data_IF_326231264290
#
_entry.id   IF_326231264290
#
_cell.length_a   1.000
_cell.length_b   1.000
_cell.length_c   1.000
_cell.angle_alpha   90.00
_cell.angle_beta   90.00
_cell.angle_gamma   90.00
#
_symmetry.space_group_name_H-M   'P 1'
#
loop_
_entity.id
_entity.type
_entity.pdbx_description
1 polymer ?
#
# COMPACT_ATOMS: atom_id res chain seq x y z
N UNK A 1 17.97 1.46 -17.97
CA UNK A 1 18.48 0.29 -16.96
C UNK A 1 19.05 1.27 -15.85
N UNK A 2 18.99 1.54 -15.09
CA UNK A 2 19.60 1.91 -13.47
C UNK A 2 18.98 1.76 -12.85
N UNK A 3 18.47 0.79 -12.02
CA UNK A 3 17.57 0.80 -10.97
C UNK A 3 18.50 1.49 -9.45
N UNK A 4 17.87 3.20 -9.24
CA UNK A 4 18.22 3.80 -8.45
C UNK A 4 17.56 3.69 -6.92
N UNK A 5 16.15 2.64 -6.81
CA UNK A 5 15.82 3.12 -5.56
C UNK A 5 16.44 2.31 -4.31
N UNK A 6 16.71 1.67 -4.18
CA UNK A 6 17.68 0.54 -3.40
C UNK A 6 18.98 1.04 -3.25
N UNK A 7 19.47 1.01 -4.01
CA UNK A 7 21.20 1.88 -3.66
C UNK A 7 21.43 3.37 -3.13
N UNK A 8 20.28 3.98 -3.80
CA UNK A 8 20.27 5.79 -3.13
C UNK A 8 20.38 5.68 -1.44
N UNK A 9 19.27 5.42 -0.99
CA UNK A 9 19.15 5.31 0.50
C UNK A 9 20.37 4.48 1.30
N UNK A 10 20.40 3.62 0.52
CA UNK A 10 21.82 2.73 1.44
C UNK A 10 23.33 3.41 0.97
N UNK A 11 23.36 4.05 -0.12
CA UNK A 11 24.84 5.43 -0.38
C UNK A 11 24.94 6.13 -0.10
N UNK A 12 23.87 6.83 0.40
CA UNK A 12 23.15 8.25 1.90
C UNK A 12 23.79 7.38 3.04
N UNK A 13 23.49 6.42 4.00
CA UNK A 13 23.83 5.91 4.94
C UNK A 13 24.98 5.27 4.73
N UNK A 14 25.34 4.90 4.00
CA UNK A 14 27.10 4.19 3.96
C UNK A 14 28.27 4.96 3.64
N UNK A 15 27.86 6.68 3.21
CA UNK A 15 28.53 7.60 3.19
C UNK A 15 28.19 8.87 4.54
N UNK A 16 27.31 8.85 5.15
CA UNK A 16 27.40 9.01 6.53
C UNK A 16 28.16 8.10 7.61
N UNK A 17 28.18 7.11 7.53
CA UNK A 17 28.78 5.77 8.40
C UNK A 17 30.30 6.51 8.15
N UNK A 18 31.03 6.29 7.13
CA UNK A 18 32.27 6.55 6.48
C UNK A 18 33.30 7.64 7.48
N UNK A 19 32.34 8.77 8.34
CA UNK A 19 33.40 9.28 9.18
C UNK A 19 33.22 8.84 10.69
N UNK A 20 34.10 8.61 11.16
CA UNK A 20 34.49 8.15 12.69
C UNK A 20 34.34 7.27 13.29
N UNK A 21 34.89 6.94 14.27
CA UNK A 21 35.64 5.96 15.01
C UNK A 21 34.02 5.05 15.82
N UNK A 22 34.42 3.57 16.18
CA UNK A 22 33.97 2.51 16.43
C UNK A 22 32.73 3.11 17.63
N UNK A 23 32.61 4.18 17.99
CA UNK A 23 31.40 4.93 18.50
C UNK A 23 30.14 4.88 17.34
N UNK A 24 30.67 5.06 16.03
CA UNK A 24 29.68 5.76 15.08
C UNK A 24 29.47 4.22 14.81
N UNK A 25 30.19 3.02 14.35
CA UNK A 25 30.49 1.46 14.02
C UNK A 25 28.95 0.99 14.99
N UNK A 26 28.76 1.26 15.83
CA UNK A 26 27.33 0.11 16.58
C UNK A 26 25.76 1.69 16.15
N UNK A 27 26.45 2.99 16.53
CA UNK A 27 25.12 4.08 16.04
C UNK A 27 24.89 3.71 14.30
N UNK A 28 25.91 3.45 13.63
CA UNK A 28 25.67 3.08 12.38
C UNK A 28 24.76 1.57 11.86
N UNK A 29 25.19 0.53 12.59
CA UNK A 29 24.55 -0.57 12.59
C UNK A 29 23.43 -0.59 13.42
N UNK A 30 23.14 0.14 14.33
CA UNK A 30 21.66 0.57 14.75
C UNK A 30 20.86 1.05 13.66
N UNK A 31 21.39 2.17 12.72
CA UNK A 31 20.75 2.69 12.16
C UNK A 31 20.38 1.87 10.77
N UNK A 32 21.23 1.34 10.41
CA UNK A 32 21.16 0.31 9.31
C UNK A 32 20.23 -0.78 9.86
N UNK A 33 20.27 -1.16 10.96
CA UNK A 33 19.02 -2.45 11.53
C UNK A 33 17.45 -1.90 11.43
N UNK A 34 17.39 -0.56 11.98
CA UNK A 34 16.08 -0.16 11.85
C UNK A 34 15.81 0.33 10.67
N UNK A 35 16.54 1.09 10.04
CA UNK A 35 16.33 0.99 8.38
C UNK A 35 15.93 -0.45 7.74
N UNK A 36 16.57 -0.81 7.54
CA UNK A 36 16.40 -2.68 7.18
C UNK A 36 14.37 -3.51 8.04
N UNK A 37 14.66 -2.83 9.38
CA UNK A 37 13.60 -3.40 9.95
C UNK A 37 12.56 -2.55 9.56
N UNK A 38 12.18 -1.17 9.04
CA UNK A 38 11.25 -0.49 8.65
C UNK A 38 11.42 -0.56 7.44
N UNK A 39 11.92 -0.92 6.21
CA UNK A 39 11.73 -2.30 5.03
C UNK A 39 10.82 -2.96 5.05
N UNK A 40 11.38 -3.94 6.09
CA UNK A 40 10.85 -5.45 5.78
C UNK A 40 9.29 -4.86 6.14
N UNK A 41 8.98 -4.23 7.41
CA UNK A 41 7.61 -3.39 7.86
C UNK A 41 6.63 -2.88 6.54
N UNK A 42 7.06 -1.92 5.93
CA UNK A 42 6.54 -1.58 4.65
C UNK A 42 6.26 -2.72 3.97
N UNK A 43 7.45 -3.17 3.49
CA UNK A 43 7.00 -5.20 2.48
C UNK A 43 6.09 -5.79 2.90
N UNK A 44 5.92 -6.08 4.59
CA UNK A 44 5.24 -7.44 4.49
C UNK A 44 3.74 -6.58 5.16
N UNK A 45 3.49 -5.45 5.30
CA UNK A 45 2.27 -4.92 5.80
C UNK A 45 1.21 -4.71 4.65
N UNK A 46 1.71 -3.88 3.53
CA UNK A 46 1.02 -3.75 1.99
C UNK A 46 0.88 -5.18 1.03
N UNK A 47 1.77 -6.06 1.64
CA UNK A 47 2.03 -7.75 0.80
C UNK A 47 0.34 -8.18 0.42
N UNK A 48 -0.41 -8.59 1.47
CA UNK A 48 -1.55 -9.19 2.06
C UNK A 48 -2.84 -8.28 0.79
N UNK A 49 -3.01 -6.94 0.93
CA UNK A 49 -3.52 -5.98 0.19
C UNK A 49 -3.42 -6.47 -1.26
N UNK A 50 -1.57 -6.92 -1.72
CA UNK A 50 -1.60 -6.73 -3.07
C UNK A 50 -1.88 -8.30 -3.79
N UNK A 51 -1.48 -9.30 -2.61
CA UNK A 51 -1.51 -10.11 -3.47
C UNK A 51 -3.81 -11.12 -3.05
N UNK A 52 -4.25 -10.13 -1.98
CA UNK A 52 -5.46 -10.27 -2.55
C UNK A 52 -6.00 -9.85 -4.04
N UNK A 53 -5.35 -8.59 -4.58
CA UNK A 53 -5.74 -7.82 -5.44
C UNK A 53 -5.50 -8.85 -6.67
N UNK A 54 -4.41 -9.52 -6.42
CA UNK A 54 -3.57 -10.74 -7.32
C UNK A 54 -4.21 -11.69 -8.01
N UNK A 55 -4.88 -12.23 -6.89
CA UNK A 55 -5.23 -13.48 -6.45
C UNK A 55 -7.33 -13.06 -6.85
N UNK A 56 -7.65 -11.66 -7.15
CA UNK A 56 -9.13 -11.89 -7.16
C UNK A 56 -9.57 -12.35 -8.23
N UNK A 57 -9.07 -12.88 -9.03
CA UNK A 57 -9.75 -13.63 -10.83
C UNK A 57 -9.72 -15.26 -10.19
N UNK A 58 -8.71 -15.60 -9.45
CA UNK A 58 -8.70 -16.91 -9.04
C UNK A 58 -9.48 -17.69 -7.81
N UNK A 59 -9.54 -16.32 -7.02
CA UNK A 59 -10.47 -16.89 -5.92
C UNK A 59 -11.41 -16.56 -6.08
N UNK A 60 -12.24 -15.97 -7.44
CA UNK A 60 -13.62 -15.76 -7.61
C UNK A 60 -14.21 -17.34 -8.62
N UNK A 61 -13.01 -17.40 -9.73
CA UNK A 61 -13.11 -18.68 -10.02
C UNK A 61 -13.25 -20.23 -9.72
N UNK A 62 -12.68 -20.50 -8.24
CA UNK A 62 -12.49 -21.56 -7.88
C UNK A 62 -14.01 -21.74 -6.99
N UNK A 63 -14.50 -20.82 -7.35
CA UNK A 63 -15.80 -21.39 -6.23
C UNK A 63 -16.89 -20.95 -6.86
N UNK A 64 -16.95 -20.83 -8.47
CA UNK A 64 -17.97 -20.93 -9.55
C UNK A 64 -17.86 -22.14 -10.05
N UNK A 65 -17.27 -23.46 -9.88
CA UNK A 65 -17.43 -24.69 -10.09
C UNK A 65 -18.19 -25.19 -9.57
N UNK A 66 -19.46 -24.81 -8.94
CA UNK A 66 -20.58 -25.64 -7.84
C UNK A 66 -22.00 -24.98 -8.33
N UNK A 67 -21.69 -24.28 -9.05
CA UNK A 67 -23.38 -23.67 -9.67
C UNK A 67 -23.07 -23.54 -10.86
N UNK A 68 -23.82 -24.32 -11.29
CA UNK A 68 -24.27 -24.19 -13.13
C UNK A 68 -24.79 -23.16 -14.15
N UNK A 69 -24.96 -22.83 -15.25
CA UNK A 69 -25.32 -22.26 -16.40
C UNK A 69 -25.06 -20.25 -16.57
N UNK A 70 -24.08 -20.28 -16.69
CA UNK A 70 -23.22 -19.38 -17.89
C UNK A 70 -24.64 -18.64 -18.89
N UNK A 71 -25.31 -18.02 -18.75
CA UNK A 71 -25.58 -16.83 -20.05
C UNK A 71 -24.70 -16.99 -21.04
N UNK A 72 -25.15 -17.10 -22.66
CA UNK A 72 -24.05 -17.01 -23.83
C UNK A 72 -23.74 -15.51 -23.96
N UNK A 73 -23.00 -14.95 -22.82
CA UNK A 73 -22.33 -14.06 -22.97
C UNK A 73 -21.02 -13.99 -23.87
N UNK A 74 -20.76 -13.20 -24.61
CA UNK A 74 -19.20 -12.68 -25.77
C UNK A 74 -18.32 -12.50 -24.53
N UNK A 75 -18.08 -12.38 -23.45
CA UNK A 75 -17.15 -12.55 -22.03
C UNK A 75 -17.41 -13.35 -21.14
N UNK A 76 -16.23 -14.04 -20.50
CA UNK A 76 -16.20 -14.96 -19.75
C UNK A 76 -16.07 -13.99 -18.71
N UNK A 77 -17.54 -14.01 -17.47
CA UNK A 77 -18.03 -13.48 -16.62
C UNK A 77 -18.08 -14.27 -15.40
N UNK A 78 -17.31 -14.02 -14.43
CA UNK A 78 -17.98 -14.40 -13.39
C UNK A 78 -18.95 -13.51 -12.74
N UNK A 79 -19.57 -14.67 -11.93
CA UNK A 79 -21.18 -14.10 -11.37
C UNK A 79 -20.57 -13.02 -10.23
N UNK A 80 -19.45 -12.72 -9.35
CA UNK A 80 -18.80 -11.85 -9.01
C UNK A 80 -17.93 -11.05 -9.63
N UNK A 81 -17.86 -9.75 -9.49
CA UNK A 81 -16.65 -8.62 -10.15
C UNK A 81 -15.72 -8.65 -8.90
N UNK A 82 -14.28 -8.93 -10.01
CA UNK A 82 -12.69 -8.40 -9.10
C UNK A 82 -13.34 -7.12 -8.27
N UNK A 83 -14.10 -6.11 -8.79
CA UNK A 83 -13.99 -5.56 -8.17
C UNK A 83 -14.90 -5.25 -6.42
N UNK A 84 -15.63 -6.48 -6.57
CA UNK A 84 -15.82 -6.91 -5.07
C UNK A 84 -14.74 -7.64 -3.92
N UNK A 85 -14.03 -8.19 -4.98
CA UNK A 85 -12.45 -8.47 -4.08
C UNK A 85 -11.65 -6.74 -3.75
N UNK A 86 -11.63 -5.47 -4.32
CA UNK A 86 -10.80 -4.67 -4.31
C UNK A 86 -12.33 -3.39 -3.46
N UNK A 87 -13.20 -3.66 -3.41
CA UNK A 87 -13.65 -2.84 -2.57
C UNK A 87 -13.87 -3.52 -0.73
N UNK A 88 -13.85 -4.84 -0.87
CA UNK A 88 -13.72 -5.69 0.70
C UNK A 88 -12.07 -5.01 1.30
N UNK A 89 -11.29 -4.94 -0.11
CA UNK A 89 -9.73 -4.50 0.45
C UNK A 89 -9.36 -3.12 1.08
N UNK A 90 -10.09 -2.03 0.32
CA UNK A 90 -10.24 -0.51 0.64
C UNK A 90 -11.00 -0.34 1.50
N UNK A 91 -12.56 -0.92 1.62
CA UNK A 91 -13.26 0.29 2.67
C UNK A 91 -12.62 0.07 3.99
N UNK A 92 -12.44 -1.33 4.51
CA UNK A 92 -11.81 -1.02 6.09
C UNK A 92 -10.51 -0.96 6.45
N UNK A 93 -10.02 -0.62 5.41
CA UNK A 93 -9.09 0.54 5.33
C UNK A 93 -9.42 2.28 5.45
N UNK A 94 -10.38 2.58 4.70
CA UNK A 94 -10.48 3.78 4.67
C UNK A 94 -11.34 4.00 6.13
N UNK A 95 -12.56 3.39 6.70
CA UNK A 95 -13.10 3.52 8.06
C UNK A 95 -11.45 3.64 8.96
N UNK A 96 -10.67 2.98 8.82
CA UNK A 96 -9.60 2.79 9.68
C UNK A 96 -9.11 4.31 10.19
N UNK A 97 -8.50 4.18 8.75
CA UNK A 97 -7.77 6.13 8.50
C UNK A 97 -8.80 6.88 9.33
N UNK A 98 -10.26 6.60 9.04
CA UNK A 98 -10.95 8.11 9.30
C UNK A 98 -11.26 7.80 10.72
N UNK A 99 -11.29 6.68 11.39
CA UNK A 99 -11.59 6.72 12.71
C UNK A 99 -10.42 6.16 13.82
N UNK A 100 -9.26 5.90 13.04
CA UNK A 100 -7.71 5.57 14.06
C UNK A 100 -7.81 6.77 15.00
N UNK A 101 -7.65 7.87 14.42
CA UNK A 101 -7.15 9.02 15.38
C UNK A 101 -7.38 9.49 16.52
N UNK A 102 -9.35 9.06 16.50
CA UNK A 102 -9.78 9.41 17.99
C UNK A 102 -9.93 8.23 19.25
N UNK A 103 -8.91 7.14 18.80
CA UNK A 103 -8.65 5.86 19.76
C UNK A 103 -7.05 5.74 19.81
N UNK A 104 -6.57 5.23 18.53
CA UNK A 104 -5.36 5.07 18.39
C UNK A 104 -4.30 5.57 18.82
N UNK A 105 -3.86 6.40 19.69
CA UNK A 105 -2.73 6.70 20.90
C UNK A 105 -3.06 6.08 22.37
N UNK A 106 -4.25 5.44 22.55
CA UNK A 106 -4.17 4.99 23.96
C UNK A 106 -4.10 3.15 23.75
N UNK A 107 -4.09 3.22 22.53
CA UNK A 107 -3.35 1.56 21.91
C UNK A 107 -1.93 1.45 21.55
N UNK A 108 -1.35 0.59 22.64
CA UNK A 108 0.11 0.63 22.83
C UNK A 108 1.02 -0.55 21.69
N UNK A 109 1.90 0.55 20.91
CA UNK A 109 2.22 -0.18 19.36
C UNK A 109 2.52 -1.88 19.14
N UNK A 110 2.88 -2.61 20.05
CA UNK A 110 3.36 -3.54 20.22
C UNK A 110 1.75 -4.84 20.35
N UNK A 111 0.68 -4.14 20.77
CA UNK A 111 -0.46 -4.65 20.77
C UNK A 111 -1.03 -4.38 19.05
N UNK A 112 -0.95 -3.24 18.68
CA UNK A 112 -1.21 -2.89 17.12
C UNK A 112 -0.68 -4.18 16.60
N UNK A 113 0.42 -3.95 16.49
CA UNK A 113 1.04 -5.16 15.52
C UNK A 113 0.88 -6.04 15.29
N UNK A 114 0.59 -7.26 17.36
CA UNK A 114 0.07 -8.48 17.27
C UNK A 114 -1.45 -8.46 16.31
N UNK A 115 -2.04 -7.48 16.57
CA UNK A 115 -3.18 -7.30 15.41
C UNK A 115 -3.42 -7.24 14.06
N UNK A 116 -2.23 -6.58 13.39
CA UNK A 116 -1.57 -6.77 12.26
C UNK A 116 -1.74 -8.09 11.76
N UNK A 117 -0.42 -8.63 12.69
CA UNK A 117 -0.23 -10.33 12.27
C UNK A 117 -1.29 -11.08 12.39
N UNK A 118 -1.75 -11.23 13.19
CA UNK A 118 -3.15 -12.30 13.45
C UNK A 118 -3.80 -11.97 12.44
N UNK A 119 -4.76 -10.55 11.80
CA UNK A 119 -5.55 -10.60 10.62
C UNK A 119 -4.79 -10.67 9.31
N UNK A 120 -3.32 -10.34 9.35
CA UNK A 120 -2.98 -11.24 8.46
C UNK A 120 -3.03 -12.27 8.15
N UNK A 121 -2.65 -13.23 9.27
CA UNK A 121 -2.82 -14.40 9.26
C UNK A 121 -3.93 -15.36 8.94
N UNK A 122 -4.89 -14.66 9.69
CA UNK A 122 -6.47 -15.11 9.66
C UNK A 122 -6.90 -14.92 8.07
N UNK A 123 -6.15 -13.76 7.19
CA UNK A 123 -6.67 -13.08 5.75
C UNK A 123 -6.37 -14.36 5.49
N UNK A 124 -4.81 -14.74 4.86
CA UNK A 124 -4.54 -16.17 4.06
C UNK A 124 -4.58 -17.11 4.16
N UNK A 125 -5.03 -17.64 5.21
CA UNK A 125 -5.62 -18.99 5.91
C UNK A 125 -7.28 -19.14 5.63
N UNK A 126 -8.04 -17.85 5.59
CA UNK A 126 -9.51 -17.89 5.61
C UNK A 126 -9.39 -17.89 4.15
N UNK A 127 -8.64 -17.20 2.81
CA UNK A 127 -8.83 -17.26 1.74
C UNK A 127 -8.05 -18.91 1.02
N UNK A 128 -7.43 -19.22 1.61
CA UNK A 128 -6.48 -20.34 1.35
C UNK A 128 -8.02 -21.59 1.58
N UNK A 129 -8.22 -21.47 2.62
CA UNK A 129 -9.31 -22.33 2.62
C UNK A 129 -10.94 -22.03 2.52
N UNK A 130 -11.20 -20.83 1.75
CA UNK A 130 -12.51 -20.63 1.60
C UNK A 130 -13.00 -21.69 0.04
N UNK A 131 -14.22 -22.05 1.15
CA UNK A 131 -15.57 -22.51 0.29
C UNK A 131 -16.34 -21.90 0.00
N UNK A 132 -16.46 -20.57 0.06
CA UNK A 132 -17.69 -19.32 -0.33
C UNK A 132 -16.76 -18.27 -0.39
N UNK A 133 -17.67 -17.71 -1.70
CA UNK A 133 -16.73 -16.44 -1.89
C UNK A 133 -17.38 -15.63 -0.77
N UNK A 134 -18.43 -15.40 -0.01
CA UNK A 134 -18.23 -14.66 1.16
C UNK A 134 -17.00 -14.97 2.16
N UNK A 135 -16.31 -16.43 2.05
CA UNK A 135 -15.65 -16.72 3.09
C UNK A 135 -14.06 -15.71 2.45
N UNK A 136 -13.82 -16.03 1.38
CA UNK A 136 -13.02 -15.18 0.87
C UNK A 136 -12.81 -13.66 1.09
N UNK A 137 -13.83 -13.04 1.10
CA UNK A 137 -14.31 -11.82 0.82
C UNK A 137 -14.09 -11.31 2.28
N UNK A 138 -14.76 -12.35 3.39
CA UNK A 138 -13.83 -12.26 4.67
C UNK A 138 -12.38 -11.98 4.71
N UNK A 139 -11.72 -12.85 4.44
CA UNK A 139 -10.39 -13.20 4.24
C UNK A 139 -10.07 -11.94 3.85
N UNK A 140 -10.46 -11.10 2.80
CA UNK A 140 -9.91 -10.04 2.53
C UNK A 140 -10.21 -8.95 2.83
N UNK A 141 -11.37 -8.83 3.61
CA UNK A 141 -11.51 -7.38 5.32
C UNK A 141 -10.43 -7.68 5.73
N UNK A 142 -9.81 -8.62 6.59
CA UNK A 142 -8.43 -9.27 7.53
C UNK A 142 -7.34 -8.72 7.02
N UNK A 143 -7.13 -8.65 5.51
CA UNK A 143 -5.85 -8.03 5.02
C UNK A 143 -6.05 -6.62 5.00
N UNK A 144 -7.28 -6.04 4.51
CA UNK A 144 -7.44 -4.85 4.80
C UNK A 144 -7.26 -3.91 6.33
N UNK A 145 -7.89 -4.53 7.02
CA UNK A 145 -7.91 -4.10 8.37
C UNK A 145 -5.90 -4.10 8.69
N UNK A 146 -5.83 -5.62 8.59
CA UNK A 146 -4.06 -5.57 8.47
C UNK A 146 -3.07 -4.37 8.05
N UNK A 147 -2.88 -4.26 6.48
CA UNK A 147 -2.51 -3.62 6.04
C UNK A 147 -2.84 -1.28 6.61
N UNK A 148 -4.19 -1.33 6.70
CA UNK A 148 -4.40 -0.14 7.43
C UNK A 148 -4.07 0.55 8.52
N UNK A 149 -4.26 -1.04 9.52
CA UNK A 149 -4.16 -0.30 10.51
C UNK A 149 -2.19 -0.50 11.32
N UNK A 150 -1.88 -1.20 10.33
CA UNK A 150 -0.24 -1.10 10.12
C UNK A 150 0.54 -0.22 9.65
N UNK A 151 -0.27 0.82 8.88
CA UNK A 151 0.36 1.83 7.99
C UNK A 151 -0.10 3.02 8.89
N UNK A 152 -1.09 3.02 9.90
CA UNK A 152 -0.92 4.06 10.92
C UNK A 152 -0.07 3.93 11.63
N UNK A 153 0.27 2.36 12.17
CA UNK A 153 0.67 1.97 13.40
C UNK A 153 2.24 1.93 13.04
N UNK A 154 3.18 1.81 11.89
CA UNK A 154 4.56 1.83 11.49
C UNK A 154 5.39 3.41 11.19
N UNK A 155 4.12 4.17 10.79
CA UNK A 155 3.77 5.63 10.24
C UNK A 155 4.32 6.46 11.28
N UNK A 156 3.33 6.28 12.83
CA UNK A 156 3.27 7.12 13.45
C UNK A 156 4.96 6.75 14.60
N UNK A 157 4.72 5.14 14.20
CA UNK A 157 6.39 4.57 15.09
C UNK A 157 7.15 5.49 14.16
N UNK A 158 7.96 5.68 13.12
CA UNK A 158 8.75 6.17 12.77
C UNK A 158 9.39 7.35 13.13
N UNK A 159 8.21 8.24 14.04
CA UNK A 159 8.54 9.37 14.50
C UNK A 159 9.86 9.40 15.49
N UNK A 160 9.51 8.12 16.27
CA UNK A 160 10.53 7.82 17.03
C UNK A 160 11.62 7.46 16.58
N UNK A 161 12.42 6.87 15.82
CA UNK A 161 13.42 6.58 14.91
C UNK A 161 14.23 7.89 14.19
N UNK A 162 15.28 7.53 13.69
CA UNK A 162 15.95 8.60 12.66
C UNK A 162 15.35 8.49 11.65
N UNK A 163 15.56 9.52 10.30
CA UNK A 163 14.40 10.02 9.31
C UNK A 163 14.81 9.21 8.54
N UNK A 164 15.93 8.28 8.45
CA UNK A 164 16.02 7.21 6.89
C UNK A 164 15.19 5.95 7.40
N UNK A 165 14.54 5.68 7.88
CA UNK A 165 13.35 4.72 8.47
C UNK A 165 12.62 5.05 7.35
N UNK A 166 12.03 6.39 7.62
CA UNK A 166 10.88 6.82 6.71
C UNK A 166 10.71 6.18 5.13
N UNK A 167 12.16 6.76 4.41
CA UNK A 167 13.05 5.93 3.16
C UNK A 167 12.66 4.58 3.22
N UNK A 168 13.16 3.84 4.07
CA UNK A 168 12.90 2.12 4.27
C UNK A 168 11.73 2.08 4.39
N UNK A 169 10.64 2.18 4.90
CA UNK A 169 9.46 2.24 4.88
C UNK A 169 8.78 2.42 3.82
N UNK A 170 9.07 3.86 3.03
CA UNK A 170 8.40 3.75 1.68
C UNK A 170 8.86 3.19 0.42
N UNK A 171 9.76 2.86 0.03
CA UNK A 171 10.55 1.58 -0.69
C UNK A 171 10.46 0.17 -0.11
N UNK A 172 10.06 0.18 1.31
CA UNK A 172 9.32 -1.83 1.60
C UNK A 172 8.05 -1.61 1.02
N UNK A 173 6.98 -0.59 1.05
CA UNK A 173 5.46 -0.69 0.60
C UNK A 173 5.52 -0.91 -0.71
N UNK A 174 6.78 -0.03 -1.31
CA UNK A 174 6.70 -0.08 -3.37
C UNK A 174 7.12 -1.85 -3.36
N UNK A 175 8.04 -2.31 -2.70
CA UNK A 175 8.68 -3.53 -3.02
C UNK A 175 7.47 -4.45 -2.59
N UNK A 176 6.23 -4.48 -2.11
CA UNK A 176 5.30 -5.30 -1.63
C UNK A 176 4.25 -5.26 -2.65
N UNK A 177 4.14 -4.35 -3.52
CA UNK A 177 3.14 -4.45 -4.76
C UNK A 177 3.95 -5.08 -6.11
N UNK A 178 5.08 -5.33 -6.15
CA UNK A 178 6.03 -6.10 -7.04
C UNK A 178 5.85 -7.67 -6.75
N UNK A 179 6.70 -7.55 -5.12
CA UNK A 179 6.70 -9.11 -4.58
C UNK A 179 5.56 -9.78 -3.96
N UNK A 180 4.10 -8.73 -4.29
CA UNK A 180 3.11 -9.63 -3.79
C UNK A 180 2.78 -10.44 -5.18
N UNK A 181 2.41 -9.19 -6.41
CA UNK A 181 1.94 -9.95 -7.55
C UNK A 181 2.96 -10.88 -8.39
N UNK A 182 4.43 -10.81 -8.46
CA UNK A 182 5.38 -11.22 -8.88
C UNK A 182 5.36 -12.90 -8.53
N UNK A 183 5.36 -12.73 -6.65
CA UNK A 183 5.64 -14.37 -6.37
C UNK A 183 4.03 -14.48 -6.06
N UNK A 184 3.28 -14.45 -6.17
CA UNK A 184 2.18 -15.08 -6.87
C UNK A 184 2.02 -15.43 -7.92
N UNK A 185 2.29 -14.89 -9.04
CA UNK A 185 2.26 -15.07 -10.33
C UNK A 185 3.17 -16.54 -10.70
N UNK A 186 4.49 -15.96 -10.19
CA UNK A 186 5.61 -17.26 -10.53
C UNK A 186 5.22 -18.40 -9.95
N UNK A 187 4.80 -18.36 -8.49
CA UNK A 187 4.17 -19.50 -8.20
C UNK A 187 3.17 -20.63 -8.37
N UNK A 188 1.99 -20.04 -9.06
CA UNK A 188 1.58 -20.45 -9.53
C UNK A 188 1.60 -20.68 -10.65
N UNK A 189 2.40 -19.94 -11.95
CA UNK A 189 2.92 -20.43 -12.60
C UNK A 189 3.94 -22.05 -12.61
N UNK A 190 4.83 -22.23 -11.52
CA UNK A 190 4.96 -23.34 -11.71
C UNK A 190 4.48 -24.43 -10.83
N UNK A 191 3.00 -24.48 -11.31
CA UNK A 191 2.19 -24.96 -10.62
C UNK A 191 1.64 -25.41 -9.32
N UNK A 192 1.98 -24.46 -8.46
CA UNK A 192 1.44 -24.65 -6.98
C UNK A 192 -0.05 -24.06 -7.10
N UNK A 193 -0.63 -24.75 -7.04
CA UNK A 193 -2.04 -24.46 -6.11
C UNK A 193 -1.78 -22.89 -5.73
N UNK A 194 -3.11 -22.40 -5.73
CA UNK A 194 -3.41 -20.42 -4.78
C UNK A 194 -3.74 -20.71 -3.32
N UNK A 195 -3.96 -22.29 -3.16
CA UNK A 195 -4.33 -22.08 -1.89
C UNK A 195 -2.65 -22.46 -1.25
N UNK A 196 -1.95 -23.67 -1.55
CA UNK A 196 -0.51 -23.70 -1.40
C UNK A 196 0.51 -22.57 -1.34
N UNK A 197 -0.11 -21.73 -2.72
CA UNK A 197 1.04 -20.50 -2.75
C UNK A 197 0.51 -18.92 -1.66
N UNK A 198 -0.57 -19.42 -1.17
CA UNK A 198 -1.32 -18.86 0.24
C UNK A 198 -0.62 -18.89 1.17
N UNK A 199 -0.62 -20.50 1.66
CA UNK A 199 0.23 -21.06 3.10
C UNK A 199 1.95 -20.45 2.78
N UNK A 200 2.63 -20.65 1.67
CA UNK A 200 3.90 -20.37 0.76
C UNK A 200 4.42 -19.06 1.86
N UNK A 201 2.97 -18.08 1.33
CA UNK A 201 3.07 -16.25 1.75
C UNK A 201 2.81 -16.39 3.57
N UNK A 202 2.29 -17.12 3.83
CA UNK A 202 2.24 -16.78 5.77
C UNK A 202 3.67 -16.86 6.34
N UNK A 203 4.42 -16.72 5.76
CA UNK A 203 5.89 -16.24 6.34
C UNK A 203 6.22 -15.09 6.35
N UNK A 204 4.96 -14.13 5.93
CA UNK A 204 5.31 -12.54 5.47
C UNK A 204 4.84 -12.05 6.64
N UNK A 205 3.76 -12.45 6.69
CA UNK A 205 3.32 -12.01 8.71
C UNK A 205 4.22 -12.03 9.78
N UNK A 206 5.11 -13.60 9.23
CA UNK A 206 6.12 -14.05 10.63
C UNK A 206 6.73 -13.13 10.46
N UNK A 207 7.60 -12.59 8.84
CA UNK A 207 8.70 -12.06 9.04
C UNK A 207 8.57 -10.34 9.69
N UNK A 208 6.90 -9.93 9.22
CA UNK A 208 6.33 -8.67 10.04
C UNK A 208 6.78 -8.47 11.37
N UNK A 209 6.32 -9.40 12.09
CA UNK A 209 6.99 -9.82 13.34
C UNK A 209 7.48 -9.85 14.17
N UNK A 210 8.77 -10.78 13.45
CA UNK A 210 10.45 -10.64 13.61
C UNK A 210 11.00 -9.00 13.45
N UNK A 211 10.08 -8.48 12.44
CA UNK A 211 10.92 -7.28 12.67
C UNK A 211 10.71 -6.27 13.23
N UNK A 212 9.34 -6.34 13.88
CA UNK A 212 8.95 -5.39 14.77
C UNK A 212 9.45 -5.76 16.32
N UNK A 213 9.58 -6.95 16.79
CA UNK A 213 10.05 -7.84 18.26
C UNK A 213 11.15 -7.94 18.32
N UNK A 214 12.11 -8.00 17.16
CA UNK A 214 13.22 -8.74 17.18
C UNK A 214 14.65 -7.82 16.23
N UNK A 215 14.28 -7.13 15.16
CA UNK A 215 14.95 -6.39 14.25
C UNK A 215 15.47 -4.92 14.90
N UNK A 216 14.13 -4.52 15.45
CA UNK A 216 13.89 -3.15 15.65
C UNK A 216 14.61 -2.79 17.20
N UNK A 217 15.56 -2.09 16.99
CA UNK A 217 16.02 -0.98 18.33
C UNK A 217 15.55 -0.39 18.94
N UNK A 218 14.63 -0.07 20.16
CA UNK A 218 13.93 0.66 20.14
C UNK A 218 14.69 2.19 21.17
N UNK A 219 14.84 3.41 21.01
CA UNK A 219 15.54 4.00 21.21
C UNK A 219 14.41 3.97 23.03
N UNK A 220 15.69 5.07 23.69
CA UNK A 220 15.07 5.27 25.06
C UNK A 220 13.86 5.95 25.42
N UNK A 221 13.52 6.95 24.14
CA UNK A 221 12.63 7.67 24.31
C UNK A 221 10.70 7.03 24.27
N UNK A 222 11.10 5.74 23.73
CA UNK A 222 9.84 5.03 23.30
C UNK A 222 8.99 4.50 24.32
N UNK A 223 7.94 4.72 24.90
CA UNK A 223 7.55 4.38 26.01
C UNK A 223 6.88 2.84 25.87
N UNK A 224 7.87 1.81 25.89
CA UNK A 224 8.00 0.40 25.79
C UNK A 224 6.36 -0.19 26.55
N UNK A 225 5.70 -1.13 26.44
CA UNK A 225 4.39 -1.67 27.02
C UNK A 225 5.34 -2.11 28.32
N UNK A 226 5.28 -1.52 29.02
CA UNK A 226 5.54 -1.81 30.76
C UNK A 226 4.48 -2.30 31.56
N UNK A 227 4.67 -3.34 31.26
CA UNK A 227 4.20 -3.87 32.97
C UNK A 227 4.78 -3.02 33.63
N UNK A 228 3.10 -2.73 34.72
CA UNK A 228 3.47 -2.21 36.02
C UNK A 228 3.81 -3.27 37.22
N UNK A 229 5.07 -2.87 36.91
CA UNK A 229 5.78 -3.84 38.53
C UNK A 229 5.28 -1.98 39.57
N UNK A 230 4.20 -3.12 40.40
CA UNK A 230 4.05 -2.46 41.68
C UNK A 230 5.66 -2.21 42.67
N UNK A 231 5.66 -1.04 43.26
CA UNK A 231 6.39 -0.61 44.53
C UNK A 231 7.63 -0.45 44.72
N UNK A 232 8.01 0.70 44.54
CA UNK A 232 9.39 1.04 45.59
C UNK A 232 10.78 0.97 44.68
N UNK A 233 11.09 2.46 44.67
CA UNK A 233 11.87 3.14 45.61
C UNK A 233 12.46 4.52 45.09
N UNK A 234 11.92 5.77 46.39
CA UNK A 234 12.25 7.28 45.76
C UNK A 234 13.58 7.38 46.33
N UNK A 235 14.54 8.20 45.87
CA UNK A 235 15.47 8.74 46.09
C UNK A 235 17.17 7.82 46.17
N UNK A 236 17.95 9.04 45.40
CA UNK A 236 19.00 9.51 44.93
C UNK A 236 19.48 10.28 44.40
N UNK A 237 19.04 11.96 44.73
CA UNK A 237 19.95 13.18 44.51
C UNK A 237 20.64 13.61 43.28
N UNK A 238 20.26 14.23 42.25
CA UNK A 238 20.87 15.52 41.91
C UNK A 238 22.39 15.58 41.70
N UNK A 239 22.91 15.63 40.25
CA UNK A 239 23.27 17.04 40.07
C UNK A 239 24.32 16.95 38.32
N UNK A 240 24.24 17.28 37.40
CA UNK A 240 24.38 18.55 36.77
C UNK A 240 24.56 18.91 35.35
N UNK A 241 23.44 19.81 35.25
CA UNK A 241 23.52 20.74 33.60
C UNK A 241 23.71 19.84 32.22
N UNK A 242 22.05 19.93 31.65
CA UNK A 242 21.83 19.95 30.50
C UNK A 242 20.55 20.12 30.24
N UNK A 243 19.68 20.49 30.83
CA UNK A 243 18.10 20.79 30.56
C UNK A 243 18.15 21.65 29.50
N UNK A 244 17.74 21.06 27.92
CA UNK A 244 17.04 21.91 27.02
C UNK A 244 15.74 21.14 27.62
N UNK A 245 14.80 22.19 27.25
CA UNK A 245 13.44 21.32 27.87
C UNK A 245 12.73 20.20 26.50
N UNK A 246 12.72 19.26 27.12
CA UNK A 246 11.92 18.50 26.71
C UNK A 246 10.40 18.38 26.23
N UNK A 247 9.84 19.77 26.93
CA UNK A 247 8.45 19.88 27.13
C UNK A 247 7.75 20.86 25.65
N UNK A 248 8.70 21.22 25.03
CA UNK A 248 8.19 21.62 23.85
C UNK A 248 8.15 20.79 22.31
N UNK A 249 8.62 19.51 22.11
CA UNK A 249 8.30 18.66 21.76
C UNK A 249 6.94 17.56 21.98
N UNK A 250 6.95 17.39 22.93
CA UNK A 250 5.49 16.72 23.82
C UNK A 250 4.35 17.68 23.19
N UNK A 251 4.37 18.93 23.57
CA UNK A 251 3.34 20.11 22.99
C UNK A 251 3.65 19.68 21.53
N UNK A 252 4.42 20.10 20.66
CA UNK A 252 4.30 19.90 19.32
C UNK A 252 3.26 18.50 18.62
N UNK A 253 3.47 17.34 19.43
CA UNK A 253 3.18 16.47 18.68
C UNK A 253 1.52 16.22 19.35
N UNK A 254 1.79 16.77 20.25
CA UNK A 254 0.17 16.62 21.00
C UNK A 254 -0.52 17.61 20.22
N UNK A 255 0.02 18.95 19.89
CA UNK A 255 -0.87 19.81 19.35
C UNK A 255 -0.93 19.46 17.69
N UNK A 256 -0.08 18.88 17.35
CA UNK A 256 -0.21 18.64 16.06
C UNK A 256 -1.80 17.31 15.66
N UNK A 257 -1.43 16.54 16.98
CA UNK A 257 -2.84 15.74 16.50
C UNK A 257 -4.04 16.28 17.40
N UNK A 258 -4.04 17.41 18.09
CA UNK A 258 -5.12 17.83 18.63
C UNK A 258 -5.40 19.46 17.69
N UNK A 259 -4.90 19.80 16.64
CA UNK A 259 -5.30 20.44 15.46
C UNK A 259 -5.31 19.95 14.11
N UNK A 260 -5.21 18.47 13.99
CA UNK A 260 -6.19 18.24 13.36
C UNK A 260 -7.44 18.03 13.75
N UNK A 261 -7.70 18.69 13.95
CA UNK A 261 -9.34 18.96 13.74
C UNK A 261 -9.55 19.79 12.51
N UNK A 262 -10.20 18.85 11.69
CA UNK A 262 -10.61 19.18 9.91
C UNK A 262 -10.91 20.55 9.75
N UNK A 263 -11.53 20.64 10.96
CA UNK A 263 -12.32 22.25 11.28
C UNK A 263 -11.49 23.46 11.36
N UNK A 264 -10.23 23.54 11.54
CA UNK A 264 -9.34 24.39 11.87
C UNK A 264 -8.75 24.75 11.17
N UNK A 265 -8.26 24.58 10.01
CA UNK A 265 -7.62 24.81 8.79
C UNK A 265 -8.56 25.83 8.23
N UNK A 266 -7.70 27.17 8.06
CA UNK A 266 -8.38 28.00 6.44
C UNK A 266 -9.33 27.43 5.51
N UNK A 267 -9.95 27.44 5.03
CA UNK A 267 -10.95 27.12 3.59
C UNK A 267 -9.59 27.43 2.29
N UNK A 268 -8.57 28.17 2.43
CA UNK A 268 -7.72 28.88 1.17
C UNK A 268 -6.97 27.78 1.18
N UNK A 269 -6.30 26.80 1.97
CA UNK A 269 -5.27 25.56 2.65
C UNK A 269 -5.69 24.78 1.33
N UNK A 270 -7.31 24.58 1.89
CA UNK A 270 -7.86 23.50 1.55
C UNK A 270 -7.93 23.36 -0.19
N UNK A 271 -8.02 24.84 -0.37
CA UNK A 271 -8.36 24.79 -1.80
C UNK A 271 -7.25 25.19 -2.51
N UNK A 272 -5.99 25.38 -2.27
CA UNK A 272 -4.60 25.28 -2.38
C UNK A 272 -4.26 23.75 -2.65
N UNK A 273 -4.84 22.85 -2.27
CA UNK A 273 -4.78 21.28 -1.98
C UNK A 273 -5.00 20.61 -3.68
N UNK A 274 -6.59 21.16 -3.53
CA UNK A 274 -7.30 20.40 -4.11
C UNK A 274 -6.76 20.31 -5.77
N UNK A 275 -5.91 21.81 -6.39
CA UNK A 275 -4.86 20.71 -7.42
C UNK A 275 -4.04 19.17 -7.56
N UNK A 276 -3.86 19.40 -6.75
CA UNK A 276 -2.73 17.94 -5.70
C UNK A 276 -4.03 16.52 -6.06
N UNK A 277 -5.35 17.22 -4.82
CA UNK A 277 -6.18 15.68 -4.39
C UNK A 277 -6.70 15.71 -5.46
N UNK A 278 -7.53 16.42 -6.42
CA UNK A 278 -8.14 15.51 -7.37
C UNK A 278 -7.22 15.50 -8.56
N UNK A 279 -6.44 15.40 -8.80
CA UNK A 279 -5.51 14.89 -9.93
C UNK A 279 -5.65 13.61 -9.65
N UNK A 280 -5.00 13.36 -8.54
CA UNK A 280 -4.25 11.94 -7.81
C UNK A 280 -5.60 11.21 -7.50
N UNK A 281 -6.23 11.82 -6.88
CA UNK A 281 -7.79 10.77 -7.05
C UNK A 281 -8.36 10.55 -8.30
N UNK A 282 -8.27 11.16 -9.52
CA UNK A 282 -8.66 11.12 -10.55
C UNK A 282 -7.52 9.44 -11.32
N UNK A 283 -6.48 9.98 -10.83
CA UNK A 283 -5.15 8.91 -11.22
C UNK A 283 -5.59 7.42 -10.55
N UNK A 284 -5.82 7.78 -9.42
CA UNK A 284 -6.07 6.37 -8.56
C UNK A 284 -7.92 5.81 -9.34
N UNK A 285 -8.47 6.79 -9.63
CA UNK A 285 -9.58 6.42 -9.60
C UNK A 285 -9.51 5.43 -11.42
N UNK A 286 -8.65 6.21 -12.39
CA UNK A 286 -8.85 5.52 -13.95
C UNK A 286 -8.09 4.30 -13.15
N UNK A 287 -6.32 4.24 -12.93
CA UNK A 287 -5.89 3.20 -12.73
C UNK A 287 -6.46 2.12 -11.77
N UNK A 288 -6.96 2.02 -10.58
CA UNK A 288 -7.87 1.02 -10.10
C UNK A 288 -9.23 0.36 -10.92
N UNK A 289 -9.66 1.48 -11.85
CA UNK A 289 -10.80 1.18 -12.62
C UNK A 289 -10.28 0.27 -13.94
N UNK A 290 -9.40 0.31 -14.67
CA UNK A 290 -8.61 -0.57 -15.60
C UNK A 290 -8.39 -1.58 -14.81
N UNK A 291 -7.64 -1.66 -13.60
CA UNK A 291 -7.12 -3.28 -13.21
C UNK A 291 -7.84 -4.24 -12.63
N UNK A 292 -9.35 -3.72 -11.82
CA UNK A 292 -10.01 -4.29 -11.13
C UNK A 292 -11.77 -4.47 -11.90
N UNK A 293 -12.10 -3.58 -13.06
CA UNK A 293 -12.83 -3.63 -13.78
C UNK A 293 -13.08 -3.44 -14.93
N UNK A 294 -11.80 -3.43 -15.90
CA UNK A 294 -11.81 -3.66 -17.23
C UNK A 294 -10.45 -4.83 -17.77
N UNK A 295 -9.94 -4.91 -17.09
CA UNK A 295 -8.50 -6.81 -16.92
C UNK A 295 -9.42 -7.25 -16.82
N UNK A 296 -10.61 -7.74 -16.13
CA UNK A 296 -11.16 -9.17 -15.62
C UNK A 296 -11.79 -9.16 -16.85
N UNK A 297 -12.21 -8.50 -17.80
CA UNK A 297 -13.10 -8.84 -19.19
C UNK A 297 -12.45 -8.81 -20.57
N UNK A 298 -11.02 -8.66 -20.35
CA UNK A 298 -10.13 -8.39 -21.55
C UNK A 298 -9.00 -9.59 -21.56
N UNK A 299 -10.06 -10.86 -22.22
CA UNK A 299 -9.15 -12.06 -22.37
C UNK A 299 -9.21 -12.06 -24.34
N UNK A 300 -8.01 -12.87 -24.29
CA UNK A 300 -7.63 -13.38 -25.50
C UNK A 300 -7.34 -14.90 -25.37
N UNK A 301 -8.46 -15.50 -25.94
CA UNK A 301 -8.49 -17.08 -26.15
C UNK A 301 -7.92 -17.57 -27.03
N UNK A 302 -7.29 -16.94 -27.94
CA UNK A 302 -5.74 -17.51 -29.00
C UNK A 302 -4.76 -17.71 -28.31
N UNK A 303 -4.59 -17.18 -27.17
CA UNK A 303 -3.18 -17.05 -26.71
C UNK A 303 -2.83 -18.05 -25.76
N UNK A 304 -1.60 -18.39 -25.67
CA UNK A 304 -0.72 -19.31 -24.47
C UNK A 304 -1.38 -19.39 -23.35
N UNK A 305 -1.84 -18.54 -22.97
CA UNK A 305 -1.96 -17.97 -21.84
C UNK A 305 -3.29 -18.42 -20.90
N UNK A 306 -3.70 -19.27 -20.30
CA UNK A 306 -4.86 -18.97 -19.71
C UNK A 306 -5.91 -17.79 -19.52
N UNK A 307 -7.21 -17.31 -19.10
CA UNK A 307 -7.63 -16.02 -18.70
C UNK A 307 -6.98 -15.90 -17.35
N UNK A 308 -6.83 -16.17 -16.23
CA UNK A 308 -5.90 -16.23 -14.65
C UNK A 308 -4.82 -16.00 -15.18
N UNK A 309 -4.38 -16.58 -16.18
CA UNK A 309 -2.56 -15.89 -16.10
C UNK A 309 -2.47 -14.84 -16.89
N UNK A 310 -3.52 -14.65 -18.29
CA UNK A 310 -3.23 -13.08 -18.41
C UNK A 310 -3.55 -12.38 -17.29
N UNK A 311 -4.37 -12.14 -16.86
CA UNK A 311 -5.11 -11.26 -15.38
C UNK A 311 -3.68 -11.12 -14.42
N UNK A 312 -3.40 -12.42 -14.15
CA UNK A 312 -2.18 -12.43 -13.43
C UNK A 312 -0.48 -11.50 -13.74
N UNK A 313 -0.37 -11.77 -15.03
CA UNK A 313 0.44 -10.87 -15.94
C UNK A 313 0.15 -9.55 -16.02
N UNK A 314 -1.38 -9.13 -16.31
CA UNK A 314 -1.54 -7.60 -15.96
C UNK A 314 -1.13 -7.27 -14.94
N UNK A 315 -1.47 -7.49 -13.77
CA UNK A 315 -1.56 -7.11 -12.26
C UNK A 315 0.19 -7.21 -11.72
N UNK A 316 0.72 -7.82 -12.37
CA UNK A 316 2.57 -7.98 -12.04
C UNK A 316 3.09 -7.15 -13.09
N UNK A 317 2.75 -6.76 -14.29
CA UNK A 317 3.54 -5.96 -15.46
C UNK A 317 3.03 -4.30 -15.08
N UNK A 318 1.78 -4.17 -13.92
CA UNK A 318 1.34 -2.55 -13.38
C UNK A 318 2.24 -2.68 -12.26
N UNK A 319 2.54 -3.48 -11.41
CA UNK A 319 3.35 -3.18 -10.27
C UNK A 319 4.79 -3.02 -10.55
N UNK A 320 5.27 -3.50 -11.70
CA UNK A 320 6.68 -3.05 -11.96
C UNK A 320 6.76 -2.30 -12.72
N UNK A 321 5.65 -1.65 -13.37
CA UNK A 321 6.11 -0.05 -13.67
C UNK A 321 5.73 1.00 -12.80
N UNK A 322 4.61 0.62 -11.57
CA UNK A 322 4.57 1.34 -9.93
C UNK A 322 5.51 1.76 -10.18
N UNK A 323 6.29 0.65 -9.49
CA UNK A 323 7.87 0.21 -8.99
C UNK A 323 8.64 1.53 -9.74
N UNK A 324 9.29 1.30 -11.02
CA UNK A 324 9.97 1.99 -11.86
C UNK A 324 9.73 3.52 -11.42
N UNK A 325 8.20 3.75 -11.98
CA UNK A 325 7.83 5.07 -11.83
C UNK A 325 8.29 6.08 -10.27
N UNK A 326 7.74 5.08 -9.05
CA UNK A 326 8.02 5.73 -7.50
C UNK A 326 9.23 5.97 -7.70
N UNK A 327 10.62 4.89 -8.49
CA UNK A 327 12.17 4.92 -8.07
C UNK A 327 12.64 6.34 -8.66
N UNK A 328 11.37 6.56 -10.00
CA UNK A 328 12.28 7.55 -10.57
C UNK A 328 12.44 9.13 -10.43
N UNK A 329 11.89 9.13 -9.29
CA UNK A 329 11.91 10.81 -8.50
C UNK A 329 13.22 11.11 -7.87
N UNK A 330 14.06 10.25 -8.22
CA UNK A 330 15.43 10.94 -7.72
C UNK A 330 15.52 11.60 -8.94
N UNK A 331 15.67 10.67 -10.20
CA UNK A 331 16.29 11.41 -11.70
C UNK A 331 15.70 12.27 -12.41
N UNK A 332 14.03 12.42 -12.31
CA UNK A 332 13.83 13.63 -12.81
C UNK A 332 11.98 13.71 -12.19
N UNK A 333 11.46 14.58 -12.27
CA UNK A 333 10.61 15.41 -11.28
C UNK A 333 9.79 15.75 -12.43
N UNK A 334 8.28 15.44 -12.27
CA UNK A 334 7.08 16.19 -13.33
C UNK A 334 6.06 16.79 -12.52
N UNK A 335 6.06 18.33 -12.96
CA UNK A 335 5.33 18.87 -12.30
C UNK A 335 3.95 18.85 -12.42
N UNK A 336 3.52 18.59 -14.03
CA UNK A 336 2.33 18.48 -14.49
C UNK A 336 1.53 17.10 -13.99
N UNK A 337 1.19 17.21 -13.26
CA UNK A 337 0.32 15.73 -12.16
C UNK A 337 -1.18 15.41 -13.24
N UNK A 338 -1.39 16.69 -13.35
CA UNK A 338 -2.86 17.09 -14.21
C UNK A 338 -2.79 16.01 -15.43
N UNK A 339 -1.43 16.40 -16.38
CA UNK A 339 -1.58 16.21 -17.45
C UNK A 339 -1.24 14.21 -17.35
N UNK A 340 -1.15 13.48 -16.44
CA UNK A 340 -1.04 12.36 -15.92
C UNK A 340 -1.89 11.53 -15.71
N UNK A 341 -3.49 12.55 -14.94
CA UNK A 341 -4.54 12.36 -14.77
C UNK A 341 -5.28 12.41 -16.10
N UNK A 342 -4.92 13.27 -17.17
CA UNK A 342 -5.54 12.93 -18.13
C UNK A 342 -5.13 11.82 -18.95
N UNK A 343 -3.75 11.59 -19.38
CA UNK A 343 -3.13 10.33 -20.18
C UNK A 343 -3.85 8.68 -19.38
N UNK A 344 -3.97 8.71 -17.84
CA UNK A 344 -4.84 7.57 -16.83
C UNK A 344 -6.03 7.74 -18.09
N UNK A 345 -6.90 8.67 -17.82
CA UNK A 345 -8.56 8.34 -18.18
C UNK A 345 -8.11 8.49 -20.37
N UNK A 346 -7.33 9.02 -20.21
CA UNK A 346 -7.60 8.11 -22.00
C UNK A 346 -6.68 6.94 -22.12
N UNK A 347 -5.83 6.28 -21.15
CA UNK A 347 -6.18 4.96 -21.26
C UNK A 347 -7.31 3.84 -20.82
N UNK A 348 -7.64 4.29 -19.97
CA UNK A 348 -9.09 4.19 -19.19
C UNK A 348 -9.76 3.76 -20.14
N UNK A 349 -10.51 5.02 -21.32
CA UNK A 349 -11.36 4.84 -22.34
C UNK A 349 -10.71 4.30 -23.53
N UNK A 350 -9.14 4.12 -23.92
CA UNK A 350 -8.81 3.22 -24.67
C UNK A 350 -8.76 1.78 -24.16
N UNK A 351 -8.77 1.37 -22.75
CA UNK A 351 -9.48 0.12 -22.91
C UNK A 351 -10.46 -0.23 -22.73
N UNK A 352 -11.48 0.85 -22.34
CA UNK A 352 -12.96 0.31 -22.14
C UNK A 352 -13.37 0.44 -24.03
N UNK A 353 -12.68 1.21 -24.46
CA UNK A 353 -13.41 0.53 -26.32
C UNK A 353 -12.55 -0.66 -26.47
N UNK A 354 -11.27 -0.87 -26.17
CA UNK A 354 -10.85 -2.18 -26.43
C UNK A 354 -11.43 -3.54 -26.12
N UNK A 355 -12.16 -3.67 -24.58
CA UNK A 355 -13.35 -4.44 -23.74
C UNK A 355 -14.64 -4.18 -24.63
N UNK A 356 -15.19 -3.14 -25.36
CA UNK A 356 -16.28 -3.06 -26.06
C UNK A 356 -16.13 -3.99 -27.47
N UNK A 357 -15.60 -3.40 -28.12
CA UNK A 357 -15.19 -3.69 -29.63
C UNK A 357 -14.21 -4.85 -30.16
N UNK A 358 -13.69 -5.52 -28.94
CA UNK A 358 -12.73 -6.98 -28.80
C UNK A 358 -11.69 -6.54 -30.01
N UNK A 359 -10.79 -5.24 -30.39
CA UNK A 359 -10.02 -4.24 -31.91
C UNK A 359 -8.46 -5.34 -31.55
N UNK A 360 -8.10 -5.69 -30.18
CA UNK A 360 -7.03 -5.81 -29.94
C UNK A 360 -6.23 -7.20 -30.71
N UNK A 361 -5.30 -7.78 -31.01
CA UNK A 361 -5.10 -8.70 -31.86
C UNK A 361 -4.27 -9.35 -30.94
N UNK A 362 -3.95 -9.20 -29.65
CA UNK A 362 -2.63 -10.15 -29.11
C UNK A 362 -3.07 -9.12 -27.45
N UNK A 363 -2.36 -10.49 -26.33
CA UNK A 363 -2.41 -9.65 -24.96
C UNK A 363 -1.21 -8.75 -24.79
N UNK A 364 -0.46 -9.31 -25.64
CA UNK A 364 1.14 -8.30 -25.62
C UNK A 364 1.59 -6.72 -25.57
N UNK A 365 0.15 -6.25 -26.41
CA UNK A 365 -0.38 -4.84 -26.50
C UNK A 365 -0.59 -4.43 -25.12
N UNK A 366 -1.63 -5.43 -24.61
CA UNK A 366 -2.23 -4.74 -23.30
C UNK A 366 -1.12 -5.23 -22.25
N UNK A 367 -0.30 -5.93 -22.39
CA UNK A 367 0.91 -5.83 -21.83
C UNK A 367 1.51 -4.52 -21.69
N UNK A 368 1.90 -4.02 -23.18
CA UNK A 368 2.80 -2.71 -22.64
C UNK A 368 1.88 -1.81 -22.30
N UNK A 369 0.46 -1.48 -22.35
CA UNK A 369 -0.41 -0.56 -22.16
C UNK A 369 -0.66 -0.73 -20.25
N UNK A 370 -0.51 -1.47 -19.93
CA UNK A 370 -0.82 -2.01 -18.48
C UNK A 370 0.87 -1.37 -17.91
N UNK A 371 2.07 -1.55 -18.75
CA UNK A 371 3.40 -1.47 -17.69
C UNK A 371 3.01 0.35 -17.70
N UNK A 372 2.67 0.90 -18.80
CA UNK A 372 2.84 2.20 -19.17
C UNK A 372 1.65 3.17 -18.33
N UNK A 373 0.26 2.31 -17.93
CA UNK A 373 -0.45 2.72 -16.98
C UNK A 373 0.38 2.43 -16.02
N UNK A 374 0.92 1.98 -15.26
CA UNK A 374 1.54 1.68 -14.00
C UNK A 374 2.90 2.98 -13.53
N UNK A 375 3.82 2.87 -14.92
CA UNK A 375 4.53 4.12 -15.02
C UNK A 375 3.94 5.68 -14.95
N UNK A 376 2.77 5.82 -15.30
CA UNK A 376 1.73 6.77 -14.65
C UNK A 376 1.35 6.78 -13.49
N UNK A 377 0.78 5.94 -12.98
CA UNK A 377 -0.08 5.87 -11.56
C UNK A 377 1.01 6.22 -10.49
N UNK A 378 2.29 5.65 -10.62
CA UNK A 378 3.39 5.77 -9.40
C UNK A 378 4.06 7.15 -9.74
N UNK A 379 4.02 7.38 -10.60
CA UNK A 379 5.22 9.13 -10.98
C UNK A 379 4.16 10.13 -10.62
N UNK A 380 2.78 9.92 -10.71
CA UNK A 380 1.56 10.95 -10.34
C UNK A 380 1.54 10.85 -8.75
N UNK A 381 2.01 9.72 -8.27
CA UNK A 381 1.74 9.50 -6.68
C UNK A 381 3.09 10.32 -5.94
N UNK A 382 4.61 9.80 -6.38
CA UNK A 382 5.41 10.32 -5.73
C UNK A 382 5.59 12.03 -6.29
N UNK A 383 5.44 12.54 -7.26
CA UNK A 383 5.54 13.60 -7.79
C UNK A 383 4.58 14.07 -6.87
N UNK A 384 3.34 14.19 -6.49
CA UNK A 384 1.91 14.40 -5.83
C UNK A 384 2.92 14.82 -4.42
N UNK A 385 3.25 13.93 -3.66
CA UNK A 385 3.57 13.76 -2.63
C UNK A 385 4.89 15.02 -2.38
N UNK A 386 5.86 14.71 -3.27
CA UNK A 386 6.83 15.56 -3.29
C UNK A 386 6.73 17.09 -3.29
N UNK A 387 5.92 17.30 -4.83
CA UNK A 387 5.58 18.86 -4.45
C UNK A 387 4.50 19.32 -3.33
N UNK A 388 3.98 18.45 -2.73
CA UNK A 388 3.08 19.23 -1.44
C UNK A 388 4.00 19.46 -0.19
N UNK A 389 5.00 18.30 0.05
CA UNK A 389 5.81 18.54 0.40
C UNK A 389 7.05 20.03 0.74
N UNK A 390 7.22 20.06 -0.91
CA UNK A 390 7.91 21.46 -1.18
C UNK A 390 7.53 22.51 -0.80
N UNK A 391 6.00 22.36 -1.45
CA UNK A 391 5.00 23.65 -1.62
C UNK A 391 4.26 24.46 -0.35
N UNK A 392 4.24 22.99 0.49
CA UNK A 392 3.55 23.58 1.86
C UNK A 392 4.47 23.76 2.95
N UNK A 393 3.62 24.69 3.70
CA UNK A 393 4.58 25.16 4.92
C UNK A 393 4.78 24.09 5.65
N UNK A 394 5.83 23.88 6.70
CA UNK A 394 6.17 22.63 7.40
C UNK A 394 4.99 22.71 8.49
N UNK A 395 4.61 23.64 8.78
CA UNK A 395 3.10 23.33 9.76
C UNK A 395 1.87 22.76 9.13
N UNK A 396 1.93 23.14 8.27
CA UNK A 396 0.65 22.65 7.55
C UNK A 396 0.64 21.06 6.73
N UNK A 397 2.11 21.02 5.88
CA UNK A 397 2.37 19.95 5.67
C UNK A 397 1.58 18.56 5.65
N UNK A 398 1.87 17.95 6.98
CA UNK A 398 1.43 16.65 7.36
C UNK A 398 -0.16 16.65 7.34
N UNK A 399 -0.97 17.95 7.94
CA UNK A 399 -2.68 17.66 7.37
C UNK A 399 -2.78 17.41 5.44
N UNK A 400 -1.72 18.45 4.93
CA UNK A 400 -1.63 18.29 3.59
C UNK A 400 -1.39 17.05 2.87
N UNK A 401 0.02 16.31 3.31
CA UNK A 401 0.02 14.65 3.21
C UNK A 401 -1.23 14.09 3.36
N UNK A 402 -1.82 14.30 4.64
CA UNK A 402 -2.85 13.14 5.06
C UNK A 402 -4.47 13.22 3.89
N UNK A 403 -4.58 14.55 3.77
CA UNK A 403 -5.62 15.13 2.91
C UNK A 403 -5.49 14.57 1.23
N UNK A 404 -4.18 14.58 0.89
CA UNK A 404 -4.04 13.70 -0.40
C UNK A 404 -4.14 12.57 -0.66
N UNK A 405 -3.66 12.07 0.84
CA UNK A 405 -3.91 10.29 0.87
C UNK A 405 -5.54 10.08 0.93
N UNK A 406 -6.06 11.09 1.92
CA UNK A 406 -7.57 10.69 1.57
C UNK A 406 -7.91 10.82 -0.03
N UNK A 407 -7.47 11.35 -0.44
CA UNK A 407 -8.06 11.36 -1.94
C UNK A 407 -7.68 10.22 -2.52
N UNK A 408 -6.52 9.68 -2.67
CA UNK A 408 -5.99 8.72 -3.52
C UNK A 408 -6.87 7.55 -2.80
N UNK A 409 -7.52 7.56 -1.66
CA UNK A 409 -8.21 5.84 -1.04
C UNK A 409 -9.85 6.04 -1.58
N UNK A 410 -10.44 7.43 -1.86
CA UNK A 410 -11.43 8.06 -2.09
C UNK A 410 -11.36 7.29 -3.85
N UNK A 411 -10.61 7.50 -4.30
CA UNK A 411 -10.71 7.51 -5.84
C UNK A 411 -10.63 5.72 -6.05
N UNK A 412 -9.92 5.24 -5.43
CA UNK A 412 -9.87 3.68 -5.55
C UNK A 412 -11.66 3.21 -4.91
N UNK A 413 -12.40 3.59 -4.04
CA UNK A 413 -13.56 3.39 -3.48
C UNK A 413 -14.37 3.47 -4.71
N UNK A 414 -14.46 4.56 -5.49
CA UNK A 414 -15.49 5.30 -6.20
C UNK A 414 -14.59 4.52 -7.48
N UNK A 415 -13.75 3.85 -7.98
CA UNK A 415 -13.33 2.80 -9.08
C UNK A 415 -13.95 1.52 -8.56
N UNK A 416 -14.15 0.96 -7.59
CA UNK A 416 -14.49 0.12 -7.35
C UNK A 416 -15.96 0.31 -7.38
N UNK A 417 -16.42 0.94 -6.86
CA UNK A 417 -17.86 1.18 -6.91
C UNK A 417 -18.49 1.10 -8.75
N UNK A 418 -17.62 2.18 -9.24
CA UNK A 418 -18.21 2.52 -11.14
C UNK A 418 -17.91 0.95 -11.52
N UNK A 419 -17.08 -0.12 -11.05
CA UNK A 419 -16.34 -1.53 -11.93
C UNK A 419 -17.69 -2.37 -11.76
N UNK A 420 -18.92 -2.25 -10.83
CA UNK A 420 -20.03 -3.14 -10.82
C UNK A 420 -20.83 -2.94 -11.82
N UNK A 421 -21.88 -2.30 -12.21
CA UNK A 421 -22.37 -1.49 -13.12
C UNK A 421 -21.58 -2.16 -14.49
N UNK A 422 -19.88 -1.84 -14.69
CA UNK A 422 -19.46 -1.87 -15.73
C UNK A 422 -19.73 -3.43 -16.21
N UNK A 423 -19.10 -4.08 -15.00
CA UNK A 423 -18.99 -5.66 -15.24
C UNK A 423 -20.73 -6.16 -15.52
N UNK A 424 -21.24 -6.20 -15.02
CA UNK A 424 -23.02 -6.25 -14.78
C UNK A 424 -23.23 -6.13 -16.24
N UNK A 425 -23.06 -4.51 -16.91
CA UNK A 425 -23.56 -4.19 -18.37
C UNK A 425 -22.83 -5.02 -19.37
N UNK A 426 -21.58 -5.39 -19.32
CA UNK A 426 -20.78 -6.17 -20.17
C UNK A 426 -20.99 -7.33 -20.22
N UNK A 427 -21.50 -8.18 -19.37
CA UNK A 427 -21.71 -9.50 -18.87
C UNK A 427 -23.24 -9.71 -19.31
N UNK A 428 -23.49 -8.50 -19.69
CA UNK A 428 -25.34 -8.63 -20.10
C UNK A 428 -25.54 -9.06 -21.88
N UNK A 429 -24.15 -8.58 -22.40
CA UNK A 429 -24.09 -8.32 -23.69
C UNK A 429 -23.96 -9.47 -24.47
#
# INVERSE_FOLDING_TARGET
MYFCAAPAAAVIITGACQNEKWKAADSCRQRWRNWIGFWLLGLCNNFAYVVMLSAAHDILQKQESHNTTTPSSRYDCSPVSTAAVLLADILPTLLIKFTAPFYIHRVPYGFRVLVCFFTAVVSFLMVSFSSTILMSIFGVVFASISSGLGELSFLSLSVFFSRDVLSGWGSGTGAAGVAGALLYSAFTQAGLTPQVTLWIMLVVPVILAVSYFFLLVFPSSFPQWRRHEDGHSASRVINSQERRPLIEEEELVATLFRNLSVCSYPCDLFQGLLKFIIPLGVVYFAEYFINQGLLELLYFPDSRLSHAEQYRWYQTLYQIGVFASRTSLVCFKIRKIFLMSLLQCVNAVLLAFAVYYQFLPNPWVVFIIVLYEGLLGGAAYVNTFFFIREETAKREREFAMAAASVGDSLGIALSAAAAFPVHHYFCSL
#
